data_IF_695987977286
#
_entry.id   IF_695987977286
#
_cell.length_a   1.000
_cell.length_b   1.000
_cell.length_c   1.000
_cell.angle_alpha   90.00
_cell.angle_beta   90.00
_cell.angle_gamma   90.00
#
_symmetry.space_group_name_H-M   'P 1'
#
loop_
_entity.id
_entity.type
_entity.pdbx_description
1 polymer ?
#
# COMPACT_ATOMS: atom_id res chain seq x y z
N UNK A 1 4.42 7.98 -27.02
CA UNK A 1 3.55 8.35 -26.10
C UNK A 1 1.80 8.05 -26.02
N UNK A 2 1.61 6.91 -25.91
CA UNK A 2 0.74 6.11 -25.70
C UNK A 2 0.23 5.68 -24.83
N UNK A 3 0.62 5.30 -24.00
CA UNK A 3 0.65 4.42 -22.42
C UNK A 3 0.69 4.70 -21.42
N UNK A 4 0.96 6.63 -21.39
CA UNK A 4 0.98 7.44 -19.80
C UNK A 4 -0.08 7.73 -19.57
N UNK A 5 -0.97 8.03 -20.18
CA UNK A 5 -2.26 8.11 -20.03
C UNK A 5 -3.15 6.96 -19.60
N UNK A 6 -2.82 5.74 -20.15
CA UNK A 6 -3.37 4.40 -19.23
C UNK A 6 -2.62 4.33 -18.37
N UNK A 7 -1.16 4.54 -17.27
CA UNK A 7 -0.64 4.25 -16.54
C UNK A 7 -1.04 5.19 -15.33
N UNK A 8 -1.62 6.48 -15.69
CA UNK A 8 -2.16 7.76 -14.64
C UNK A 8 -3.59 7.11 -14.71
N UNK A 9 -4.44 6.53 -15.30
CA UNK A 9 -5.79 5.91 -15.21
C UNK A 9 -5.53 5.17 -14.36
N UNK A 10 -4.47 3.59 -14.50
CA UNK A 10 -4.61 2.68 -13.62
C UNK A 10 -4.67 3.57 -11.90
N UNK A 11 -3.08 4.00 -12.00
CA UNK A 11 -3.11 5.06 -10.92
C UNK A 11 -4.06 5.60 -10.21
N UNK A 12 -4.85 6.12 -10.76
CA UNK A 12 -6.07 6.64 -10.14
C UNK A 12 -7.23 6.01 -9.43
N UNK A 13 -6.84 5.02 -10.59
CA UNK A 13 -8.31 4.00 -10.11
C UNK A 13 -8.04 3.34 -9.07
N UNK A 14 -6.47 2.93 -8.46
CA UNK A 14 -6.13 2.33 -7.61
C UNK A 14 -5.79 3.09 -6.28
N UNK A 15 -6.02 4.81 -6.59
CA UNK A 15 -5.52 5.81 -5.65
C UNK A 15 -7.26 6.24 -4.94
N UNK A 16 -8.09 6.15 -5.89
CA UNK A 16 -10.04 6.20 -5.46
C UNK A 16 -10.18 4.81 -4.44
N UNK A 17 -9.88 3.77 -5.34
CA UNK A 17 -10.21 2.67 -4.64
C UNK A 17 -9.74 2.21 -3.05
N UNK A 18 -8.08 2.69 -3.36
CA UNK A 18 -7.64 2.75 -1.61
C UNK A 18 -7.76 3.86 -0.41
N UNK A 19 -8.44 4.97 -1.10
CA UNK A 19 -9.08 6.14 -0.47
C UNK A 19 -10.39 5.50 0.45
N UNK A 20 -11.14 5.35 -0.98
CA UNK A 20 -12.21 4.18 -0.62
C UNK A 20 -12.31 3.75 0.83
N UNK A 21 -11.18 2.59 0.48
CA UNK A 21 -11.09 1.36 1.14
C UNK A 21 -10.41 1.67 2.82
N UNK A 22 -9.65 2.84 2.48
CA UNK A 22 -9.51 4.09 4.10
C UNK A 22 -10.25 4.37 4.46
N UNK A 23 -11.04 5.24 3.95
CA UNK A 23 -12.15 5.90 4.42
C UNK A 23 -13.69 5.40 4.99
N UNK A 24 -14.16 4.27 4.43
CA UNK A 24 -15.04 3.42 5.08
C UNK A 24 -14.33 2.38 5.78
N UNK A 25 -12.76 1.45 5.27
CA UNK A 25 -12.44 0.26 6.07
C UNK A 25 -12.19 1.26 7.35
N UNK A 26 -12.27 2.19 7.84
CA UNK A 26 -11.85 2.34 9.59
C UNK A 26 -13.48 2.43 9.89
N UNK A 27 -14.66 2.56 9.10
CA UNK A 27 -15.90 2.75 9.97
C UNK A 27 -16.75 1.82 9.78
N UNK A 28 -16.55 1.63 8.61
CA UNK A 28 -17.79 -0.45 8.10
C UNK A 28 -17.10 -1.34 8.62
N UNK A 29 -15.89 -1.52 9.38
CA UNK A 29 -15.26 -2.76 10.08
C UNK A 29 -15.17 -2.61 10.99
N UNK A 30 -16.82 -2.89 11.40
CA UNK A 30 -17.02 -3.10 13.09
C UNK A 30 -16.02 -4.56 13.05
N UNK A 31 -14.58 -4.27 13.04
CA UNK A 31 -13.70 -5.86 12.97
C UNK A 31 -13.86 -6.49 14.59
N UNK A 32 -14.39 -7.96 14.65
CA UNK A 32 -14.34 -8.18 16.16
C UNK A 32 -12.69 -8.03 16.04
N UNK A 33 -12.40 -7.73 17.61
CA UNK A 33 -11.05 -7.50 17.59
C UNK A 33 -10.30 -8.90 17.68
N UNK A 34 -9.93 -9.48 16.51
CA UNK A 34 -9.45 -10.78 16.61
C UNK A 34 -8.22 -10.70 16.36
N UNK A 35 -6.62 -11.47 16.98
CA UNK A 35 -5.72 -11.05 17.04
C UNK A 35 -5.11 -10.98 15.81
N UNK A 36 -5.31 -11.37 14.54
CA UNK A 36 -5.39 -11.56 13.24
C UNK A 36 -5.53 -10.58 12.29
N UNK A 37 -6.65 -9.78 12.73
CA UNK A 37 -6.89 -8.17 12.04
C UNK A 37 -5.83 -7.44 12.88
N UNK A 38 -5.57 -7.27 14.01
CA UNK A 38 -4.46 -7.06 14.47
C UNK A 38 -3.51 -6.76 14.11
N UNK A 39 -2.55 -8.10 13.91
CA UNK A 39 -1.84 -8.53 13.70
C UNK A 39 -1.42 -8.09 12.17
N UNK A 40 -2.46 -8.11 11.36
CA UNK A 40 -2.68 -7.78 9.84
C UNK A 40 -2.43 -6.58 9.73
N UNK A 41 -2.97 -5.10 10.94
CA UNK A 41 -3.11 -3.71 10.58
C UNK A 41 -1.58 -3.53 11.08
N UNK A 42 -0.80 -4.25 11.97
CA UNK A 42 0.16 -3.71 12.68
C UNK A 42 1.70 -4.09 11.40
N UNK A 43 1.45 -5.33 11.24
CA UNK A 43 2.03 -5.67 10.23
C UNK A 43 1.96 -5.58 8.92
N UNK A 44 1.48 -5.01 8.21
CA UNK A 44 1.46 -3.93 6.69
C UNK A 44 1.81 -3.24 6.62
N UNK A 45 2.10 -2.29 7.57
CA UNK A 45 3.35 -0.67 7.42
C UNK A 45 4.56 -1.33 7.66
N UNK A 46 4.68 -1.99 8.94
CA UNK A 46 6.24 -2.66 8.24
C UNK A 46 6.96 -3.60 7.51
N UNK A 47 5.43 -4.57 7.03
CA UNK A 47 6.06 -4.92 5.65
C UNK A 47 6.29 -3.66 4.42
N UNK A 48 5.62 -2.93 4.60
CA UNK A 48 6.00 -1.45 3.46
C UNK A 48 7.27 -0.97 3.75
N UNK A 49 7.62 -0.71 4.67
CA UNK A 49 8.59 -0.29 5.37
C UNK A 49 9.68 -1.01 5.01
N UNK A 50 10.00 -2.36 5.06
CA UNK A 50 11.20 -2.93 4.87
C UNK A 50 10.92 -3.63 3.53
N UNK A 51 9.63 -3.65 2.67
CA UNK A 51 10.15 -3.77 1.12
C UNK A 51 10.59 -2.31 0.47
N UNK A 52 10.35 -0.91 0.83
CA UNK A 52 10.93 0.18 0.34
C UNK A 52 12.06 0.53 1.09
N UNK A 53 12.65 -0.03 2.13
CA UNK A 53 13.91 0.02 2.40
C UNK A 53 14.54 -0.71 2.21
N UNK A 54 14.34 -1.71 1.32
CA UNK A 54 14.94 -2.96 0.60
C UNK A 54 15.39 -3.18 -0.69
N UNK A 55 14.02 -2.17 -1.03
CA UNK A 55 14.32 -1.39 -2.92
C UNK A 55 15.43 -0.47 -2.91
N UNK A 56 15.33 0.46 -1.52
CA UNK A 56 16.25 1.93 -1.23
C UNK A 56 17.73 1.18 -1.36
N UNK A 57 17.77 0.15 -0.48
CA UNK A 57 19.08 -0.74 -0.59
C UNK A 57 19.48 -1.19 -2.00
N UNK A 58 18.27 -1.67 -1.59
CA UNK A 58 18.97 -2.61 -3.69
C UNK A 58 19.47 -1.54 -4.87
N UNK A 59 18.47 -0.20 -4.54
CA UNK A 59 18.85 0.83 -5.80
C UNK A 59 20.21 1.71 -5.12
N UNK A 60 20.40 2.04 -4.15
CA UNK A 60 21.57 2.32 -3.61
C UNK A 60 22.68 1.59 -3.54
N UNK A 61 22.93 0.12 -4.28
CA UNK A 61 24.06 -0.82 -4.18
C UNK A 61 23.86 -0.76 -5.74
N UNK A 62 23.43 -0.41 -6.55
CA UNK A 62 23.43 -0.01 -8.05
C UNK A 62 24.35 1.28 -8.28
N UNK A 63 24.53 1.81 -7.60
CA UNK A 63 25.90 3.36 -7.82
C UNK A 63 26.91 2.94 -7.51
N UNK A 64 27.55 1.80 -7.85
CA UNK A 64 29.12 1.64 -7.58
C UNK A 64 29.11 0.77 -8.92
#
# INVERSE_FOLDING_TARGET
MGNQAGFIFKVLVISAALSILIKYGGGALSIAPTSANVLIAVFLPALIMAGVLGWRAWQGGQVH
#
